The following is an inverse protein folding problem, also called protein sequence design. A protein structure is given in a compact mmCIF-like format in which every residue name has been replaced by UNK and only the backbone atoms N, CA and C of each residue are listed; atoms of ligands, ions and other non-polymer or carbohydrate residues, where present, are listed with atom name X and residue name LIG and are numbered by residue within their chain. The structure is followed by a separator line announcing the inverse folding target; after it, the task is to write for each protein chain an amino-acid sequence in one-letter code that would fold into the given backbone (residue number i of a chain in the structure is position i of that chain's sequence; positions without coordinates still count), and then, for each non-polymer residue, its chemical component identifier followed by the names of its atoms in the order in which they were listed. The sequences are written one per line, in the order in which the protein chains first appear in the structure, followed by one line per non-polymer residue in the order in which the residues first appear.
data_IF_620054629562
#
_entry.id   IF_620054629562
#
_cell.length_a   1.000
_cell.length_b   1.000
_cell.length_c   1.000
_cell.angle_alpha   90.00
_cell.angle_beta   90.00
_cell.angle_gamma   90.00
#
_symmetry.space_group_name_H-M   'P 1'
#
loop_
_entity.id
_entity.type
_entity.pdbx_description
1 polymer ?
#
# COMPACT_ATOMS: atom_id res chain seq x y z
N UNK A 1 35.96 -21.11 -6.46
CA UNK A 1 34.98 -19.91 -5.93
C UNK A 1 34.86 -18.62 -7.38
N UNK A 2 35.72 -18.68 -8.15
CA UNK A 2 35.63 -17.46 -9.57
C UNK A 2 34.07 -17.71 -9.91
N UNK A 3 34.35 -19.27 -10.45
CA UNK A 3 32.73 -19.47 -10.94
C UNK A 3 31.69 -18.96 -10.63
N UNK A 4 31.51 -19.07 -9.06
CA UNK A 4 30.14 -19.25 -8.08
C UNK A 4 30.23 -17.21 -8.64
N UNK A 5 30.84 -16.38 -7.94
CA UNK A 5 30.94 -15.11 -8.33
C UNK A 5 30.66 -14.50 -9.25
N UNK A 6 31.26 -14.90 -10.46
CA UNK A 6 30.79 -14.80 -11.98
C UNK A 6 29.22 -15.20 -12.49
N UNK A 7 28.75 -16.35 -11.92
CA UNK A 7 27.04 -16.42 -11.40
C UNK A 7 26.02 -16.38 -10.65
N UNK A 8 26.87 -15.77 -9.64
CA UNK A 8 25.78 -14.87 -8.64
C UNK A 8 24.81 -13.92 -9.23
N UNK A 9 25.69 -12.57 -10.54
CA UNK A 9 24.29 -11.82 -11.02
C UNK A 9 23.20 -12.80 -11.85
N UNK A 10 23.34 -13.74 -12.02
CA UNK A 10 22.52 -14.47 -13.21
C UNK A 10 21.90 -15.04 -12.10
N UNK A 11 21.79 -15.83 -11.04
CA UNK A 11 21.43 -16.55 -10.49
C UNK A 11 20.44 -15.33 -9.64
N UNK A 12 20.85 -13.57 -9.17
CA UNK A 12 19.83 -12.77 -8.93
C UNK A 12 19.10 -12.18 -9.63
N UNK A 13 19.11 -12.42 -10.69
CA UNK A 13 17.69 -11.58 -11.74
C UNK A 13 16.91 -13.07 -12.28
N UNK A 14 17.88 -14.38 -12.54
CA UNK A 14 16.50 -15.22 -12.23
C UNK A 14 15.64 -15.51 -10.94
N UNK A 15 16.45 -14.95 -10.11
CA UNK A 15 15.82 -15.24 -8.73
C UNK A 15 14.24 -14.19 -8.72
N UNK A 16 14.76 -12.65 -8.92
CA UNK A 16 14.20 -11.73 -8.89
C UNK A 16 12.95 -11.44 -9.76
N UNK A 17 13.14 -11.73 -11.37
CA UNK A 17 13.05 -11.87 -12.51
C UNK A 17 11.31 -12.14 -12.37
N UNK A 18 11.37 -13.49 -11.42
CA UNK A 18 9.50 -14.01 -11.49
C UNK A 18 9.18 -13.14 -10.38
N UNK A 19 9.72 -12.87 -9.42
CA UNK A 19 9.14 -12.28 -8.21
C UNK A 19 8.52 -10.72 -8.62
N UNK A 20 9.10 -10.09 -9.28
CA UNK A 20 9.18 -8.61 -9.79
C UNK A 20 7.69 -8.62 -10.75
N UNK A 21 7.79 -10.10 -11.85
CA UNK A 21 6.91 -10.05 -12.97
C UNK A 21 5.46 -10.29 -12.17
N UNK A 22 5.60 -11.06 -10.95
CA UNK A 22 4.08 -11.01 -10.33
C UNK A 22 3.79 -9.87 -9.58
N UNK A 23 4.62 -8.86 -8.90
CA UNK A 23 4.26 -7.59 -8.42
C UNK A 23 3.86 -7.08 -9.14
N UNK A 24 4.65 -6.71 -10.57
CA UNK A 24 4.12 -5.86 -11.12
C UNK A 24 2.97 -6.09 -11.99
N UNK A 25 1.89 -7.66 -11.88
CA UNK A 25 1.01 -7.81 -12.36
C UNK A 25 -0.24 -7.55 -11.10
N UNK A 26 0.37 -7.27 -9.98
CA UNK A 26 -0.60 -6.80 -8.81
C UNK A 26 -0.56 -5.70 -8.90
N UNK A 27 0.37 -4.93 -8.72
CA UNK A 27 0.53 -4.07 -8.76
C UNK A 27 -0.23 -2.88 -9.80
N UNK A 28 -0.27 -2.89 -11.29
CA UNK A 28 -0.76 -2.49 -12.32
C UNK A 28 -2.06 -3.06 -12.29
N UNK A 29 -2.90 -3.25 -10.83
CA UNK A 29 -4.34 -3.49 -10.95
C UNK A 29 -4.85 -3.27 -9.59
N UNK A 30 -3.63 -2.95 -8.76
CA UNK A 30 -3.91 -2.68 -6.85
C UNK A 30 -3.78 -1.08 -6.77
N UNK A 31 -2.22 -0.82 -7.81
CA UNK A 31 -1.64 0.70 -7.49
C UNK A 31 -1.72 1.53 -8.23
N UNK A 32 -2.69 1.39 -8.98
CA UNK A 32 -2.75 1.84 -10.97
C UNK A 32 -3.72 3.70 -9.66
N UNK A 33 -3.83 4.52 -9.78
CA UNK A 33 -4.50 5.61 -9.56
C UNK A 33 -6.08 5.31 -9.85
N UNK A 34 -6.65 5.32 -9.33
CA UNK A 34 -8.02 5.74 -9.13
C UNK A 34 -8.72 6.15 -10.54
N UNK A 35 -10.13 5.61 -11.36
CA UNK A 35 -10.68 6.61 -12.33
C UNK A 35 -11.39 7.82 -11.27
N UNK A 36 -11.84 9.22 -12.03
CA UNK A 36 -12.35 10.12 -11.39
C UNK A 36 -14.03 9.30 -11.51
N UNK A 37 -14.46 8.48 -11.90
CA UNK A 37 -16.24 8.23 -11.09
C UNK A 37 -15.74 7.08 -10.03
N UNK A 38 -14.70 6.41 -10.10
CA UNK A 38 -13.99 5.72 -8.84
C UNK A 38 -13.86 6.54 -7.52
N UNK A 39 -13.11 7.71 -7.56
CA UNK A 39 -13.34 8.76 -7.25
C UNK A 39 -14.41 9.38 -6.16
N UNK A 40 -15.64 9.53 -7.25
CA UNK A 40 -16.76 9.87 -6.83
C UNK A 40 -17.30 9.20 -5.98
N UNK A 41 -17.36 7.85 -6.25
CA UNK A 41 -17.92 6.81 -5.18
C UNK A 41 -17.03 6.74 -4.02
N UNK A 42 -16.08 6.91 -4.10
CA UNK A 42 -15.24 6.72 -2.61
C UNK A 42 -15.42 7.84 -1.92
N UNK A 43 -15.58 9.26 -2.23
CA UNK A 43 -16.32 10.44 -1.19
C UNK A 43 -17.64 10.23 -0.67
N UNK A 44 -18.68 9.29 -1.89
CA UNK A 44 -19.69 8.41 -1.32
C UNK A 44 -19.81 7.67 0.01
N UNK A 45 -18.90 6.94 -0.28
CA UNK A 45 -18.93 5.65 0.37
C UNK A 45 -18.39 6.22 2.04
N UNK A 46 -17.34 7.10 1.98
CA UNK A 46 -16.85 8.13 3.28
C UNK A 46 -17.96 8.89 3.91
N UNK A 47 -18.94 9.25 3.40
CA UNK A 47 -19.74 9.93 3.68
C UNK A 47 -21.12 8.92 4.69
N UNK A 48 -21.14 7.76 4.44
CA UNK A 48 -21.52 6.56 4.59
C UNK A 48 -20.51 5.72 5.60
N UNK A 49 -19.41 6.35 5.59
CA UNK A 49 -18.33 5.76 7.02
C UNK A 49 -19.11 6.90 8.22
N UNK A 50 -19.09 7.97 8.02
CA UNK A 50 -19.36 8.82 8.76
C UNK A 50 -20.76 8.68 8.98
N UNK A 51 -21.97 8.27 8.38
CA UNK A 51 -23.05 8.19 9.45
C UNK A 51 -22.89 7.27 9.99
N UNK A 52 -22.42 5.59 9.85
CA UNK A 52 -22.46 4.41 10.27
C UNK A 52 -21.51 4.67 11.91
N UNK A 53 -20.53 6.28 11.73
CA UNK A 53 -20.04 5.97 12.88
C UNK A 53 -20.89 6.99 14.12
N UNK A 54 -21.76 7.93 13.19
CA UNK A 54 -22.84 8.57 14.14
C UNK A 54 -23.91 7.81 14.54
N UNK A 55 -24.19 6.92 14.19
CA UNK A 55 -25.34 5.42 14.45
C UNK A 55 -24.70 4.52 15.03
N UNK A 56 -23.32 4.92 15.89
CA UNK A 56 -23.06 3.89 16.89
C UNK A 56 -22.85 1.88 16.25
N UNK A 57 -23.16 2.04 14.72
CA UNK A 57 -22.53 0.57 14.21
C UNK A 57 -21.53 0.10 14.44
N UNK A 58 -20.40 0.89 14.88
CA UNK A 58 -18.98 0.19 15.26
C UNK A 58 -19.04 -0.51 16.09
N UNK A 59 -20.30 -0.56 17.19
CA UNK A 59 -20.24 -0.94 18.54
C UNK A 59 -20.74 -2.51 18.29
N UNK A 60 -21.66 -2.32 17.18
CA UNK A 60 -21.79 -3.91 16.65
C UNK A 60 -20.34 -5.07 15.94
N UNK A 61 -19.29 -4.20 15.50
CA UNK A 61 -18.31 -5.03 14.70
C UNK A 61 -17.81 -5.90 15.61
N UNK A 62 -17.50 -7.38 15.56
CA UNK A 62 -16.46 -7.92 15.68
C UNK A 62 -15.17 -7.23 15.95
N UNK A 63 -14.35 -8.24 16.81
CA UNK A 63 -12.69 -7.88 17.39
C UNK A 63 -12.13 -8.14 15.54
N UNK A 64 -12.47 -9.37 15.41
CA UNK A 64 -11.62 -9.40 13.85
C UNK A 64 -11.98 -8.37 12.52
N UNK A 65 -13.34 -8.23 12.96
CA UNK A 65 -13.28 -6.96 11.80
C UNK A 65 -12.95 -5.69 11.79
N UNK A 66 -13.04 -4.91 13.38
CA UNK A 66 -12.41 -4.34 13.79
C UNK A 66 -10.71 -4.08 13.71
N UNK A 67 -10.00 -5.24 14.04
CA UNK A 67 -8.77 -5.33 13.39
C UNK A 67 -8.18 -5.23 12.14
N UNK A 68 -9.05 -6.00 11.09
CA UNK A 68 -8.41 -5.69 9.74
C UNK A 68 -9.18 -4.14 9.46
N UNK A 69 -10.09 -3.60 9.49
CA UNK A 69 -9.94 -2.48 9.62
C UNK A 69 -8.97 -1.16 10.14
N UNK A 70 -7.97 -1.58 11.75
CA UNK A 70 -7.46 -0.91 11.69
C UNK A 70 -5.67 -0.81 11.27
N UNK A 71 -5.48 -2.14 10.41
CA UNK A 71 -4.78 -2.62 10.02
C UNK A 71 -4.55 -1.84 8.42
N UNK A 72 -6.02 -1.78 7.75
CA UNK A 72 -5.87 -0.90 6.58
C UNK A 72 -5.56 0.52 6.69
N UNK A 73 -6.60 1.02 8.41
CA UNK A 73 -5.84 2.15 8.39
C UNK A 73 -4.48 2.69 8.35
N UNK A 74 -3.67 1.67 8.70
CA UNK A 74 -2.25 2.27 9.03
C UNK A 74 -1.59 1.85 8.24
N UNK A 75 -2.09 1.36 7.25
CA UNK A 75 -1.24 1.12 5.50
C UNK A 75 -1.29 2.45 5.22
N UNK A 76 -2.50 3.31 5.35
CA UNK A 76 -2.87 4.46 4.50
C UNK A 76 -2.28 5.39 4.91
N UNK A 77 -2.10 5.31 6.38
CA UNK A 77 -1.47 6.71 6.81
C UNK A 77 0.53 6.17 6.80
N UNK A 78 1.00 4.87 6.41
CA UNK A 78 2.38 4.49 6.12
C UNK A 78 2.04 5.17 4.99
N UNK A 79 1.16 5.25 3.59
CA UNK A 79 1.60 5.53 2.21
C UNK A 79 1.88 7.30 2.27
N UNK A 80 1.24 7.81 3.31
CA UNK A 80 1.37 9.32 3.57
C UNK A 80 2.84 10.05 3.76
N UNK A 81 3.28 9.17 4.59
CA UNK A 81 4.95 9.29 5.12
C UNK A 81 5.60 8.58 4.23
N UNK A 82 5.38 7.97 2.84
CA UNK A 82 6.09 7.37 1.91
C UNK A 82 6.30 8.82 1.27
N UNK A 83 5.04 9.41 0.71
CA UNK A 83 4.67 10.42 0.19
C UNK A 83 5.95 11.83 0.83
N UNK A 84 5.75 12.03 2.05
CA UNK A 84 6.61 12.47 2.69
C UNK A 84 8.12 12.38 2.60
N UNK A 85 8.33 11.01 2.35
CA UNK A 85 9.86 11.00 2.39
C UNK A 85 10.60 10.86 0.62
N UNK A 86 9.05 11.21 -0.24
CA UNK A 86 9.40 11.24 -1.86
C UNK A 86 9.60 13.17 -2.26
N UNK A 87 8.83 13.99 -1.04
CA UNK A 87 8.47 15.33 -1.00
C UNK A 87 10.36 15.93 -0.40
N UNK A 88 10.30 15.14 0.81
CA UNK A 88 11.86 15.26 1.30
C UNK A 88 13.04 15.41 0.64
N UNK A 89 12.90 14.14 -0.65
CA UNK A 89 14.37 13.74 -1.07
C UNK A 89 14.88 12.80 -0.36
N UNK A 90 15.04 12.11 0.67
CA UNK A 90 15.57 11.86 1.91
C UNK A 90 14.91 11.05 2.82
N UNK A 91 15.04 9.27 3.24
CA UNK A 91 14.42 8.31 3.52
C UNK A 91 14.71 9.01 5.01
N UNK A 92 15.79 9.91 5.70
CA UNK A 92 15.99 9.83 6.69
C UNK A 92 16.56 11.74 7.06
N UNK A 93 15.33 12.06 8.04
CA UNK A 93 15.36 13.59 8.20
C UNK A 93 14.98 14.33 6.85
N UNK A 94 15.27 15.77 7.28
CA UNK A 94 15.30 16.92 6.19
C UNK A 94 17.21 16.99 5.77
N UNK A 95 17.66 17.23 4.84
CA UNK A 95 18.55 17.49 4.24
C UNK A 95 18.49 19.17 4.89
N UNK A 96 18.35 19.44 5.79
CA UNK A 96 19.22 20.94 6.57
C UNK A 96 20.42 21.41 6.14
#
# INVERSE_FOLDING_TARGET
MATFIAKAPLRLVNFAQPRLATFVRYAKVELTPPSPGELGQAVKSSAKLVQSALTFKWATATVGEATVNAIIVAEIACWFFIGECIGKGSLIGYQV
#
